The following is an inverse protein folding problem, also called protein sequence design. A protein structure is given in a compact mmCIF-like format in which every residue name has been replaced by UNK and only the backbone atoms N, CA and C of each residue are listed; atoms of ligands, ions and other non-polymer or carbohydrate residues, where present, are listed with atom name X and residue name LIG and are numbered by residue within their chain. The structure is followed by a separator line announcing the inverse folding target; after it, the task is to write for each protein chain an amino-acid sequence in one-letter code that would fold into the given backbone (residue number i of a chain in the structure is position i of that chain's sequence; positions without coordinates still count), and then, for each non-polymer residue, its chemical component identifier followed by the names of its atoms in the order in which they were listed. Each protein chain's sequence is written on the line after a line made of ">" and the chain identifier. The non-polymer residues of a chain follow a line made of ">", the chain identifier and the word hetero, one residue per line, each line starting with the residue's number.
data_IF_121854015332
#
_entry.id   IF_121854015332
#
_cell.length_a   1.000
_cell.length_b   1.000
_cell.length_c   1.000
_cell.angle_alpha   90.00
_cell.angle_beta   90.00
_cell.angle_gamma   90.00
#
_symmetry.space_group_name_H-M   'P 1'
#
loop_
_entity.id
_entity.type
_entity.pdbx_description
1 polymer ?
#
# COMPACT_ATOMS: atom_id res chain seq x y z
N UNK A 1 11.59 -16.94 -8.08
CA UNK A 1 10.10 -17.52 -7.42
C UNK A 1 9.34 -17.01 -6.62
N UNK A 2 7.85 -16.73 -5.96
CA UNK A 2 7.02 -16.32 -5.52
C UNK A 2 6.96 -17.52 -4.00
N UNK A 3 7.41 -16.68 -2.88
CA UNK A 3 7.72 -17.39 -1.82
C UNK A 3 6.47 -17.44 -1.24
N UNK A 4 5.70 -19.03 -1.62
CA UNK A 4 4.57 -19.18 -0.87
C UNK A 4 4.85 -19.55 0.92
N UNK A 5 4.56 -18.36 1.71
CA UNK A 5 4.98 -18.55 3.04
C UNK A 5 4.30 -17.33 3.43
N UNK A 6 4.38 -17.14 4.88
CA UNK A 6 4.02 -16.48 6.14
C UNK A 6 5.25 -15.08 5.70
N UNK A 7 4.45 -14.35 5.84
CA UNK A 7 5.46 -12.87 6.07
C UNK A 7 5.80 -12.90 6.96
N UNK A 8 7.56 -11.97 7.39
CA UNK A 8 8.02 -12.37 8.68
C UNK A 8 7.98 -10.57 9.03
N UNK A 9 7.57 -10.29 9.94
CA UNK A 9 7.77 -8.72 10.69
C UNK A 9 9.16 -8.31 11.53
N UNK A 10 9.78 -6.92 10.79
CA UNK A 10 10.95 -6.66 11.80
C UNK A 10 10.53 -5.96 12.82
N UNK A 11 11.15 -5.13 12.77
CA UNK A 11 11.30 -3.62 13.65
C UNK A 11 9.75 -2.76 13.20
N UNK A 12 9.33 -2.57 14.07
CA UNK A 12 8.18 -0.93 14.38
C UNK A 12 8.98 0.16 13.71
N UNK A 13 8.42 0.39 12.44
CA UNK A 13 8.79 1.93 11.88
C UNK A 13 7.86 3.34 12.22
N UNK A 14 8.36 4.29 12.21
CA UNK A 14 7.64 5.64 12.11
C UNK A 14 7.18 5.72 10.52
N UNK A 15 6.03 6.10 10.88
CA UNK A 15 5.01 6.21 9.42
C UNK A 15 5.36 8.09 9.23
N UNK A 16 5.90 7.96 8.11
CA UNK A 16 6.24 9.27 7.19
C UNK A 16 4.97 10.34 7.20
N UNK A 17 3.81 9.85 6.87
CA UNK A 17 2.64 9.86 6.40
C UNK A 17 1.87 10.46 7.71
N UNK A 18 1.97 10.30 8.85
CA UNK A 18 1.41 10.62 10.20
C UNK A 18 1.28 12.21 10.31
N UNK A 19 -0.04 12.63 10.44
CA UNK A 19 0.09 14.37 10.11
C UNK A 19 0.76 14.55 11.22
N UNK A 20 1.58 13.88 12.57
CA UNK A 20 2.42 14.85 13.80
C UNK A 20 3.80 14.36 12.39
N UNK A 21 4.34 13.46 11.73
CA UNK A 21 5.43 13.59 11.06
C UNK A 21 5.22 14.43 9.73
N UNK A 22 4.67 15.04 9.21
CA UNK A 22 4.04 15.60 8.30
C UNK A 22 4.11 17.05 8.72
N UNK A 23 3.85 17.41 9.98
CA UNK A 23 3.75 18.47 10.31
C UNK A 23 5.14 19.31 10.65
N UNK A 24 6.05 17.95 11.31
CA UNK A 24 7.54 18.60 12.00
C UNK A 24 8.17 18.30 10.85
N UNK A 25 7.34 18.02 9.04
CA UNK A 25 8.25 18.53 7.92
C UNK A 25 8.07 19.58 7.18
N UNK A 26 6.95 19.85 7.29
CA UNK A 26 6.80 21.35 7.03
C UNK A 26 7.17 22.24 7.73
N UNK A 27 7.54 22.32 9.09
CA UNK A 27 7.78 23.31 9.89
C UNK A 27 9.39 23.24 9.96
N UNK A 28 10.11 22.00 9.54
CA UNK A 28 11.47 22.16 9.00
C UNK A 28 11.55 22.82 7.85
N UNK A 29 10.95 22.70 6.89
CA UNK A 29 11.19 23.17 5.40
C UNK A 29 10.73 24.81 5.13
N UNK A 30 9.51 25.17 5.87
CA UNK A 30 8.94 26.49 5.89
C UNK A 30 8.85 26.66 7.35
N UNK A 31 9.52 26.91 7.89
CA UNK A 31 9.56 27.76 9.22
C UNK A 31 8.68 29.18 9.55
N UNK A 32 8.52 29.74 8.34
CA UNK A 32 7.91 31.10 8.49
C UNK A 32 6.57 31.16 8.11
N UNK A 33 5.87 30.07 7.15
CA UNK A 33 4.86 29.21 6.96
C UNK A 33 3.96 28.35 8.46
N UNK A 34 4.92 28.26 9.05
CA UNK A 34 4.70 26.94 10.29
C UNK A 34 3.75 27.35 11.52
N UNK A 35 3.27 28.63 11.62
CA UNK A 35 2.17 29.38 12.28
C UNK A 35 1.03 29.30 11.50
N UNK A 36 0.82 29.29 10.07
CA UNK A 36 -0.56 29.69 9.66
C UNK A 36 -0.77 28.07 8.87
N UNK A 37 0.01 27.35 8.58
CA UNK A 37 0.13 26.04 8.27
C UNK A 37 -0.34 25.15 8.80
N UNK A 38 -1.47 24.59 9.19
CA UNK A 38 -2.26 23.77 10.21
C UNK A 38 -3.11 22.11 9.09
N UNK A 39 -2.39 21.20 9.42
CA UNK A 39 -2.42 20.00 8.54
C UNK A 39 -3.49 19.36 9.70
N UNK A 40 -4.53 18.71 8.79
CA UNK A 40 -5.74 18.23 9.16
C UNK A 40 -6.03 16.72 8.80
N UNK A 41 -5.78 15.96 9.48
CA UNK A 41 -5.68 14.08 9.25
C UNK A 41 -6.69 14.49 7.64
N UNK A 42 -6.19 13.81 6.58
CA UNK A 42 -7.12 13.50 5.75
C UNK A 42 -7.72 11.63 5.68
N UNK A 43 -6.72 11.21 6.42
CA UNK A 43 -7.28 9.44 6.25
C UNK A 43 -6.92 9.06 7.70
N UNK A 44 -7.50 8.07 7.96
CA UNK A 44 -6.94 7.32 9.53
C UNK A 44 -6.45 6.27 9.06
N UNK A 45 -5.64 5.51 10.01
CA UNK A 45 -4.59 4.01 9.56
C UNK A 45 -5.29 3.31 10.47
N UNK A 46 -6.41 2.16 10.29
CA UNK A 46 -7.03 1.42 11.79
C UNK A 46 -6.64 -0.06 10.93
N UNK A 47 -7.02 -0.59 12.35
CA UNK A 47 -7.10 -2.25 12.45
C UNK A 47 -8.26 -2.67 12.27
N UNK A 48 -8.77 -3.53 12.20
CA UNK A 48 -10.66 -4.26 12.00
C UNK A 48 -10.05 -5.67 12.66
N UNK A 49 -11.28 -5.70 13.15
CA UNK A 49 -11.46 -7.40 13.43
C UNK A 49 -12.28 -8.18 13.35
N UNK A 50 -12.51 -8.65 12.08
CA UNK A 50 -13.90 -9.42 11.35
C UNK A 50 -13.69 -10.74 12.24
N UNK A 51 -15.30 -10.76 12.36
CA UNK A 51 -15.20 -12.44 13.00
C UNK A 51 -15.02 -13.49 12.08
N UNK A 52 -15.44 -13.32 10.99
CA UNK A 52 -15.67 -14.54 9.60
C UNK A 52 -15.76 -13.38 8.40
N UNK A 53 -15.88 -14.51 7.20
CA UNK A 53 -15.63 -14.03 5.92
C UNK A 53 -16.72 -13.48 5.69
N UNK A 54 -18.16 -13.15 6.20
CA UNK A 54 -18.61 -12.34 6.21
C UNK A 54 -18.76 -10.77 6.30
N UNK A 55 -18.29 -10.59 7.70
CA UNK A 55 -17.93 -9.32 7.64
C UNK A 55 -16.35 -8.62 7.26
N UNK A 56 -15.80 -9.80 6.25
CA UNK A 56 -14.65 -9.56 5.36
C UNK A 56 -15.59 -8.90 4.38
N UNK A 57 -16.21 -9.45 3.44
CA UNK A 57 -17.36 -9.30 2.60
C UNK A 57 -17.89 -8.15 2.60
N UNK A 58 -18.49 -7.96 4.03
CA UNK A 58 -18.83 -6.60 4.19
C UNK A 58 -18.07 -5.47 4.06
N UNK A 59 -16.77 -5.48 4.47
CA UNK A 59 -15.79 -4.50 4.56
C UNK A 59 -15.85 -4.29 3.33
N UNK A 60 -15.52 -5.46 2.36
CA UNK A 60 -15.36 -5.20 1.08
C UNK A 60 -16.40 -4.23 0.21
N UNK A 61 -17.56 -4.78 0.86
CA UNK A 61 -18.64 -4.32 0.06
C UNK A 61 -18.40 -2.22 0.55
N UNK A 62 -18.24 -2.52 1.34
CA UNK A 62 -18.29 -0.90 2.17
C UNK A 62 -16.51 0.14 1.31
N UNK A 63 -15.89 -0.34 0.64
CA UNK A 63 -14.81 0.16 -0.52
C UNK A 63 -14.00 -0.37 0.45
N UNK A 64 -13.28 -0.76 1.97
CA UNK A 64 -12.36 -1.06 2.55
C UNK A 64 -11.42 -1.90 1.96
N UNK A 65 -10.08 -1.71 1.38
CA UNK A 65 -9.25 -2.03 1.43
C UNK A 65 -8.12 -2.48 2.32
N UNK A 66 -8.44 -4.31 2.43
CA UNK A 66 -7.66 -4.54 3.60
C UNK A 66 -5.99 -5.24 3.67
N UNK A 67 -5.62 -5.28 4.61
CA UNK A 67 -4.41 -5.98 4.19
C UNK A 67 -4.02 -6.78 5.83
N UNK A 68 -3.68 -7.48 5.66
CA UNK A 68 -3.53 -8.66 6.43
C UNK A 68 -2.30 -8.43 7.33
N UNK A 69 -1.67 -7.73 7.44
CA UNK A 69 -0.25 -7.44 8.11
C UNK A 69 -0.50 -5.32 8.08
N UNK A 70 0.78 -5.26 9.98
CA UNK A 70 0.49 -3.57 9.57
C UNK A 70 1.59 -3.06 8.77
N UNK A 71 1.50 -2.09 8.47
CA UNK A 71 2.04 -1.02 7.36
C UNK A 71 3.04 -0.14 7.77
N UNK A 72 3.34 -0.02 9.19
CA UNK A 72 4.57 0.61 9.44
C UNK A 72 5.18 -0.34 10.49
N UNK A 73 5.91 -1.55 9.97
CA UNK A 73 6.66 -2.72 10.07
C UNK A 73 7.62 -2.84 9.06
N UNK A 74 8.89 -3.27 9.47
CA UNK A 74 9.77 -3.55 8.21
C UNK A 74 9.24 -4.93 7.83
N UNK A 75 9.37 -5.71 6.71
CA UNK A 75 9.26 -7.10 5.93
C UNK A 75 10.34 -7.25 5.99
N UNK A 76 11.23 -8.70 6.68
CA UNK A 76 12.04 -9.15 6.95
C UNK A 76 12.09 -10.35 6.02
N UNK A 77 10.82 -10.85 5.40
CA UNK A 77 10.69 -11.46 4.56
C UNK A 77 9.42 -11.44 3.97
N UNK A 78 9.35 -11.57 2.48
CA UNK A 78 8.35 -11.29 2.18
C UNK A 78 7.67 -12.89 2.08
N UNK A 79 5.85 -13.01 1.71
CA UNK A 79 5.30 -13.98 1.54
C UNK A 79 3.89 -13.33 1.05
N UNK A 80 2.73 -14.45 1.06
CA UNK A 80 1.44 -14.08 0.85
C UNK A 80 0.56 -14.37 1.60
N UNK A 81 1.05 -14.15 2.83
CA UNK A 81 0.27 -13.99 3.51
C UNK A 81 0.69 -13.73 5.30
N UNK A 82 0.08 -12.70 5.85
CA UNK A 82 0.34 -12.77 7.50
C UNK A 82 -0.57 -13.69 8.57
N UNK A 83 -0.54 -13.99 9.59
CA UNK A 83 -1.28 -13.97 11.05
C UNK A 83 -0.51 -13.60 12.06
N UNK A 84 -1.35 -12.61 12.40
CA UNK A 84 -1.24 -11.99 14.00
C UNK A 84 -0.98 -13.30 14.96
N UNK A 85 0.27 -13.42 16.34
CA UNK A 85 0.35 -15.03 16.84
C UNK A 85 -0.62 -14.62 17.62
N UNK A 86 -0.65 -13.29 18.28
CA UNK A 86 -2.12 -12.84 18.99
C UNK A 86 -3.35 -13.81 18.95
N UNK A 87 -3.48 -13.79 17.71
CA UNK A 87 -5.35 -14.61 17.12
C UNK A 87 -4.90 -15.73 16.68
N UNK A 88 -5.80 -16.62 17.60
CA UNK A 88 -5.90 -18.01 17.74
C UNK A 88 -5.89 -18.46 16.21
N UNK A 89 -5.56 -19.93 15.83
CA UNK A 89 -5.32 -20.22 14.53
C UNK A 89 -6.85 -20.69 13.94
N UNK A 90 -7.14 -20.61 12.63
CA UNK A 90 -8.76 -20.72 11.81
C UNK A 90 -9.48 -19.63 12.49
N UNK A 91 -8.98 -18.25 12.41
CA UNK A 91 -9.83 -17.42 13.14
C UNK A 91 -9.32 -16.08 12.17
N UNK A 92 -10.15 -15.22 11.50
CA UNK A 92 -9.54 -14.12 10.95
C UNK A 92 -9.03 -13.07 11.78
N UNK A 93 -7.55 -12.94 11.28
CA UNK A 93 -6.53 -12.14 11.68
C UNK A 93 -6.62 -10.73 11.50
N UNK A 94 -6.03 -9.76 12.05
CA UNK A 94 -6.21 -7.89 12.10
C UNK A 94 -6.33 -8.03 10.45
N UNK A 95 -7.21 -7.33 10.33
CA UNK A 95 -6.96 -6.56 9.00
C UNK A 95 -6.32 -4.99 8.96
N UNK A 96 -5.47 -4.32 8.26
CA UNK A 96 -5.21 -3.20 8.30
C UNK A 96 -5.60 -2.52 7.04
N UNK A 97 -5.78 -0.89 7.48
CA UNK A 97 -6.64 0.03 6.34
C UNK A 97 -6.61 1.60 6.57
N UNK A 98 -6.47 1.88 5.15
CA UNK A 98 -6.29 3.46 5.75
C UNK A 98 -7.67 3.69 4.88
N UNK A 99 -8.43 4.55 5.98
CA UNK A 99 -9.55 5.14 5.51
C UNK A 99 -9.85 6.30 5.60
N UNK A 100 -11.03 6.96 4.78
CA UNK A 100 -11.72 8.42 4.89
C UNK A 100 -11.43 8.85 6.23
N UNK A 101 -11.71 10.01 6.94
CA UNK A 101 -12.11 10.67 8.27
C UNK A 101 -13.46 10.49 8.95
N UNK A 102 -14.49 10.24 7.14
CA UNK A 102 -15.71 10.52 7.81
C UNK A 102 -15.87 8.91 7.89
N UNK A 103 -15.37 7.55 7.76
CA UNK A 103 -15.54 6.19 7.72
C UNK A 103 -16.09 6.05 9.15
N UNK A 104 -16.77 4.71 8.88
CA UNK A 104 -17.50 4.43 9.99
C UNK A 104 -18.02 3.01 10.40
N UNK A 105 -17.15 2.10 11.02
CA UNK A 105 -17.08 0.55 11.15
C UNK A 105 -18.47 0.24 11.38
N UNK A 106 -18.73 -0.86 10.82
CA UNK A 106 -19.63 -1.36 11.67
C UNK A 106 -19.89 -1.99 12.83
N UNK A 107 -20.96 -1.51 13.81
CA UNK A 107 -20.93 -1.84 14.90
C UNK A 107 -20.40 -3.30 15.97
N UNK A 108 -20.59 -3.97 14.60
CA UNK A 108 -20.08 -5.93 15.18
C UNK A 108 -18.72 -5.88 15.00
N UNK A 109 -18.33 -5.10 14.03
CA UNK A 109 -16.67 -4.93 13.88
C UNK A 109 -15.86 -4.77 14.66
N UNK A 110 -14.53 -4.96 15.71
CA UNK A 110 -13.76 -3.89 16.32
C UNK A 110 -13.06 -3.23 15.43
N UNK A 111 -12.98 -2.09 15.84
CA UNK A 111 -12.08 -0.96 14.81
C UNK A 111 -11.31 -0.37 15.65
N UNK A 112 -10.06 -0.37 15.87
CA UNK A 112 -8.85 0.29 16.37
C UNK A 112 -8.32 1.61 15.44
N UNK A 113 -8.17 2.97 16.02
CA UNK A 113 -7.68 3.62 15.33
C UNK A 113 -5.84 3.43 15.66
N UNK A 114 -5.13 3.79 14.83
CA UNK A 114 -3.67 3.48 14.87
C UNK A 114 -2.91 4.87 15.37
N UNK A 115 -3.28 5.12 14.41
CA UNK A 115 -3.14 7.18 13.86
C UNK A 115 -3.80 7.99 12.95
N UNK A 116 -3.66 9.00 13.06
CA UNK A 116 -4.05 9.85 11.72
C UNK A 116 -2.93 10.02 10.71
N UNK A 117 -3.34 10.45 9.40
CA UNK A 117 -2.36 10.61 8.48
C UNK A 117 -2.94 11.99 7.56
N UNK A 118 -1.69 12.42 7.28
CA UNK A 118 -1.86 13.08 5.68
C UNK A 118 -1.77 12.98 4.79
N UNK A 119 -2.00 12.44 3.20
CA UNK A 119 -2.64 11.99 2.70
C UNK A 119 -2.55 13.53 1.24
N UNK A 120 -1.38 13.87 0.82
CA UNK A 120 -1.61 15.55 0.29
C UNK A 120 -2.72 15.24 -0.99
N UNK A 121 -2.54 14.31 -1.79
CA UNK A 121 -3.32 14.12 -3.03
C UNK A 121 -4.79 13.68 -2.37
N UNK A 122 -4.93 13.66 -1.04
CA UNK A 122 -6.50 13.20 -0.20
C UNK A 122 -7.13 14.56 0.27
N UNK A 123 -6.14 15.67 0.13
CA UNK A 123 -6.53 16.84 0.95
C UNK A 123 -7.24 17.57 -0.17
N UNK A 124 -8.28 17.69 -0.06
CA UNK A 124 -9.69 18.68 -0.59
C UNK A 124 -9.86 19.90 -0.13
N UNK A 125 -9.18 20.32 1.40
CA UNK A 125 -9.72 21.55 2.10
C UNK A 125 -8.38 22.65 1.82
N UNK A 126 -7.41 22.31 1.90
CA UNK A 126 -6.12 23.03 2.64
C UNK A 126 -4.95 22.68 1.97
N UNK A 127 -4.78 22.46 0.69
CA UNK A 127 -3.04 22.49 0.07
C UNK A 127 -2.96 24.11 0.00
N UNK A 128 -1.52 24.11 1.26
CA UNK A 128 -1.33 25.55 1.11
C UNK A 128 -0.31 25.72 -0.27
N UNK A 129 -0.83 26.85 -1.23
CA UNK A 129 0.00 27.23 -1.79
C UNK A 129 1.12 27.50 -1.62
N UNK A 130 2.62 27.38 -2.78
CA UNK A 130 3.75 27.50 -2.54
C UNK A 130 4.35 26.85 -1.32
N UNK A 131 3.81 25.55 -1.20
CA UNK A 131 4.65 24.42 -0.66
C UNK A 131 5.33 23.21 -1.67
N UNK A 132 6.09 22.85 -1.99
CA UNK A 132 6.64 21.54 -2.75
C UNK A 132 6.31 20.69 -1.93
N UNK A 133 5.14 19.81 -1.68
CA UNK A 133 4.81 18.73 -1.27
C UNK A 133 5.73 17.69 -1.33
N UNK A 134 6.13 17.06 -2.73
CA UNK A 134 6.99 16.30 -2.60
C UNK A 134 8.57 16.11 -1.93
N UNK A 135 9.17 17.78 -1.58
CA UNK A 135 9.92 17.53 -0.69
C UNK A 135 9.46 17.64 0.71
N UNK A 136 8.35 17.79 1.29
CA UNK A 136 7.47 17.53 2.48
C UNK A 136 7.56 16.25 2.42
N UNK A 137 7.36 15.30 1.69
CA UNK A 137 7.09 14.29 1.83
C UNK A 137 8.55 13.49 2.06
N UNK A 138 9.52 13.62 1.22
CA UNK A 138 10.98 13.34 1.32
C UNK A 138 11.59 13.91 2.74
N UNK A 139 11.55 15.05 3.35
CA UNK A 139 11.83 15.57 4.30
C UNK A 139 11.09 14.57 5.94
N UNK A 140 9.83 14.21 5.55
CA UNK A 140 9.26 13.52 6.38
C UNK A 140 9.85 12.13 6.36
N UNK A 141 10.34 11.56 5.28
CA UNK A 141 10.62 10.27 5.91
C UNK A 141 12.41 10.37 6.06
N UNK A 142 13.00 11.13 6.26
CA UNK A 142 14.41 11.60 6.40
C UNK A 142 13.97 11.71 8.31
N UNK A 143 12.87 12.42 8.93
CA UNK A 143 13.41 13.02 9.75
C UNK A 143 12.65 11.60 10.42
N UNK A 144 12.03 10.68 10.23
CA UNK A 144 11.35 9.44 10.29
C UNK A 144 12.20 8.37 11.04
N UNK A 145 13.83 8.58 9.99
CA UNK A 145 14.37 7.23 9.89
C UNK A 145 14.11 6.94 8.75
N UNK A 146 13.68 6.91 7.49
CA UNK A 146 13.30 6.49 6.35
C UNK A 146 13.89 6.40 5.55
N UNK A 147 15.28 7.25 4.91
CA UNK A 147 15.69 8.36 4.22
C UNK A 147 16.87 7.14 3.31
N UNK A 148 16.75 5.85 3.79
CA UNK A 148 17.19 4.33 3.05
C UNK A 148 15.67 4.02 2.05
N UNK A 149 14.49 4.49 2.29
CA UNK A 149 13.89 4.48 1.31
C UNK A 149 13.23 4.82 0.04
N UNK A 150 14.32 6.82 0.02
CA UNK A 150 13.97 7.28 -0.88
C UNK A 150 14.67 6.96 -1.96
N UNK A 151 14.77 7.55 -3.24
CA UNK A 151 15.52 7.37 -4.39
C UNK A 151 17.09 7.75 -3.95
N UNK A 152 18.60 6.79 -4.46
CA UNK A 152 19.18 7.28 -4.42
C UNK A 152 20.13 7.88 -6.04
N UNK A 153 19.57 9.32 -5.80
CA UNK A 153 20.20 10.26 -7.04
C UNK A 153 21.57 10.06 -7.44
N UNK A 154 22.40 9.70 -6.93
CA UNK A 154 23.94 9.38 -7.03
C UNK A 154 23.96 8.28 -7.87
N UNK A 155 23.41 7.44 -7.53
CA UNK A 155 22.46 6.05 -8.78
C UNK A 155 22.25 6.19 -9.62
N UNK A 156 21.76 7.45 -10.41
CA UNK A 156 21.05 7.84 -11.40
C UNK A 156 19.51 7.55 -11.14
N UNK A 157 19.21 7.54 -10.04
CA UNK A 157 17.75 6.87 -9.61
C UNK A 157 16.99 8.33 -9.69
N UNK A 158 15.46 8.96 -9.97
CA UNK A 158 15.00 9.68 -10.38
C UNK A 158 14.46 10.03 -8.72
N UNK A 159 14.62 11.63 -8.37
CA UNK A 159 13.79 12.20 -7.17
C UNK A 159 12.74 12.40 -7.71
N UNK A 160 11.81 12.43 -8.81
CA UNK A 160 10.32 12.68 -9.50
C UNK A 160 9.67 11.52 -8.85
N UNK A 161 8.61 11.75 -8.03
CA UNK A 161 7.81 10.85 -8.12
C UNK A 161 7.24 10.24 -9.20
N UNK A 162 6.89 8.92 -8.82
CA UNK A 162 6.55 7.98 -10.41
C UNK A 162 4.97 7.17 -10.10
N UNK A 163 4.69 6.92 -11.44
CA UNK A 163 3.38 6.07 -11.44
C UNK A 163 3.53 4.92 -11.59
N UNK A 164 3.12 3.98 -10.56
CA UNK A 164 3.64 2.38 -10.43
C UNK A 164 3.05 2.01 -11.61
N UNK A 165 3.44 1.16 -12.90
CA UNK A 165 2.62 0.43 -13.68
C UNK A 165 3.09 -1.24 -13.83
N UNK A 166 2.52 -1.65 -14.88
CA UNK A 166 3.93 -3.32 -14.63
C UNK A 166 2.35 -4.33 -16.11
N UNK A 167 2.77 -5.08 -15.92
CA UNK A 167 1.81 -6.80 -16.13
C UNK A 167 1.65 -7.49 -15.27
N UNK A 168 0.63 -8.06 -15.49
CA UNK A 168 0.29 -9.48 -14.87
C UNK A 168 0.58 -9.94 -16.12
N UNK A 169 1.10 -11.54 -16.23
CA UNK A 169 1.17 -12.57 -17.20
C UNK A 169 1.00 -14.11 -16.34
N UNK A 170 0.57 -14.79 -16.84
CA UNK A 170 0.60 -16.38 -16.41
C UNK A 170 0.86 -17.08 -17.68
N UNK A 171 2.13 -18.28 -17.60
CA UNK A 171 2.37 -18.99 -18.11
C UNK A 171 2.44 -20.53 -17.56
N UNK A 172 1.94 -20.86 -18.40
CA UNK A 172 1.59 -22.18 -18.46
C UNK A 172 2.69 -23.43 -19.44
N UNK A 173 3.33 -23.90 -19.42
CA UNK A 173 4.45 -24.24 -19.85
C UNK A 173 3.97 -25.76 -20.89
N UNK A 174 2.68 -26.35 -20.87
CA UNK A 174 2.52 -27.42 -21.44
C UNK A 174 1.20 -26.68 -22.52
N UNK A 175 0.58 -25.89 -22.49
CA UNK A 175 -0.28 -24.99 -23.09
C UNK A 175 -0.01 -23.48 -23.85
N UNK A 176 1.19 -22.53 -23.37
CA UNK A 176 1.48 -21.49 -23.42
C UNK A 176 2.84 -20.99 -24.80
N UNK A 177 3.02 -20.72 -25.41
CA UNK A 177 4.41 -20.20 -26.68
C UNK A 177 4.82 -19.26 -25.55
N UNK A 178 3.91 -18.20 -25.25
CA UNK A 178 4.40 -17.25 -24.59
C UNK A 178 3.53 -16.37 -23.47
N UNK A 179 3.93 -16.06 -22.13
CA UNK A 179 3.57 -15.21 -21.39
C UNK A 179 1.91 -14.68 -21.51
N UNK A 180 0.70 -15.24 -20.95
CA UNK A 180 -0.16 -14.43 -21.65
C UNK A 180 -0.82 -13.30 -20.54
N UNK A 181 -1.65 -12.41 -20.83
CA UNK A 181 -2.05 -11.61 -19.90
C UNK A 181 -3.21 -11.72 -19.22
N UNK A 182 -3.53 -11.54 -18.01
CA UNK A 182 -4.56 -11.57 -17.24
C UNK A 182 -5.37 -10.27 -16.85
N UNK A 183 -6.58 -10.30 -17.37
CA UNK A 183 -7.49 -8.98 -17.62
C UNK A 183 -8.25 -9.30 -15.88
N UNK A 184 -8.60 -8.26 -15.66
CA UNK A 184 -9.56 -7.87 -14.29
C UNK A 184 -8.59 -7.94 -12.56
N UNK A 185 -7.51 -8.67 -12.99
CA UNK A 185 -6.17 -8.86 -11.34
C UNK A 185 -6.65 -7.47 -11.15
N UNK A 186 -6.47 -7.11 -9.82
CA UNK A 186 -6.27 -6.31 -8.87
C UNK A 186 -5.22 -6.67 -8.49
N UNK A 187 -4.31 -5.36 -8.95
CA UNK A 187 -2.72 -4.77 -8.05
C UNK A 187 -2.92 -3.78 -7.11
N UNK A 188 -2.48 -3.89 -5.83
CA UNK A 188 -2.56 -2.94 -4.42
C UNK A 188 -0.75 -2.54 -4.46
N UNK A 189 -0.62 -1.61 -4.40
CA UNK A 189 0.66 -1.11 -3.83
C UNK A 189 0.57 -0.09 -2.83
N UNK A 190 1.54 -0.64 -2.05
CA UNK A 190 1.60 0.80 -0.76
C UNK A 190 3.41 1.12 -0.66
N UNK A 191 3.33 2.03 0.55
CA UNK A 191 4.22 2.86 0.97
C UNK A 191 3.99 3.55 2.39
N UNK A 192 4.42 2.32 3.38
CA UNK A 192 3.48 3.17 4.82
C UNK A 192 2.02 2.80 4.34
N UNK A 193 1.45 3.95 4.63
CA UNK A 193 0.04 4.42 4.63
C UNK A 193 -0.83 5.00 3.38
N UNK A 194 0.44 5.04 2.76
CA UNK A 194 -0.30 5.54 1.03
C UNK A 194 0.21 4.32 0.64
N UNK A 195 -1.40 4.17 -0.22
CA UNK A 195 -1.81 2.97 -0.80
C UNK A 195 -2.44 3.51 -1.98
N UNK A 196 -2.54 2.67 -3.35
CA UNK A 196 -2.96 2.49 -4.22
C UNK A 196 -3.52 1.36 -4.79
N UNK A 197 -4.46 1.06 -5.53
CA UNK A 197 -4.96 0.46 -6.12
C UNK A 197 -5.48 0.58 -7.78
N UNK A 198 -5.61 -0.29 -8.86
CA UNK A 198 -6.20 -0.85 -9.94
C UNK A 198 -6.41 -1.80 -10.13
N UNK A 199 -6.28 -2.34 -11.50
CA UNK A 199 -7.20 -3.36 -12.35
C UNK A 199 -6.47 -3.65 -13.27
N UNK A 200 -5.91 -4.90 -13.78
CA UNK A 200 -5.44 -5.07 -15.09
C UNK A 200 -6.71 -4.77 -16.35
N UNK A 201 -6.12 -4.40 -17.15
CA UNK A 201 -7.01 -4.55 -18.66
C UNK A 201 -6.71 -6.00 -19.70
N UNK A 202 -7.21 -5.82 -20.26
CA UNK A 202 -7.76 -7.60 -21.06
C UNK A 202 -6.33 -7.81 -21.54
N UNK A 203 -5.10 -7.30 -22.00
CA UNK A 203 -3.85 -7.68 -22.17
C UNK A 203 -2.94 -7.64 -20.93
N UNK A 204 -3.57 -7.86 -19.74
CA UNK A 204 -2.65 -7.63 -18.39
C UNK A 204 -2.16 -6.43 -17.59
N UNK A 205 -1.95 -5.64 -18.54
CA UNK A 205 -1.15 -3.88 -17.93
C UNK A 205 -2.23 -3.47 -17.27
N UNK A 206 -1.64 -2.73 -16.08
CA UNK A 206 -1.86 -1.38 -14.86
C UNK A 206 -1.21 -0.56 -14.75
N UNK A 207 -1.65 0.58 -15.12
CA UNK A 207 -1.10 1.90 -14.31
C UNK A 207 -1.73 2.49 -13.19
N UNK A 208 -1.08 2.56 -11.80
CA UNK A 208 -1.86 3.74 -10.57
C UNK A 208 -1.92 4.88 -11.20
N UNK A 209 -2.67 5.36 -10.54
CA UNK A 209 -3.68 6.91 -10.29
C UNK A 209 -2.40 7.73 -9.66
N UNK A 210 -2.10 7.28 -8.69
CA UNK A 210 -1.16 8.04 -7.24
C UNK A 210 0.55 7.57 -7.78
N UNK A 211 1.27 8.83 -7.71
CA UNK A 211 2.49 8.64 -7.66
C UNK A 211 3.36 8.35 -6.31
N UNK A 212 4.76 7.96 -6.20
CA UNK A 212 4.95 7.41 -5.31
C UNK A 212 6.42 7.88 -4.86
N UNK A 213 6.73 8.64 -4.37
CA UNK A 213 8.56 8.63 -3.76
C UNK A 213 9.44 7.87 -3.54
N UNK A 214 8.95 6.97 -3.40
CA UNK A 214 9.72 5.70 -2.66
C UNK A 214 9.14 4.36 -3.36
N UNK A 215 9.94 3.26 -3.82
CA UNK A 215 9.36 2.16 -4.33
C UNK A 215 8.12 1.66 -3.55
N UNK A 216 6.93 0.97 -3.79
CA UNK A 216 6.04 0.84 -3.25
C UNK A 216 6.67 -0.63 -3.19
N UNK A 217 6.07 -1.57 -2.16
CA UNK A 217 5.87 -3.04 -1.80
C UNK A 217 3.96 -3.16 -2.97
N UNK A 218 3.89 -4.25 -3.83
CA UNK A 218 2.93 -5.11 -4.46
C UNK A 218 2.24 -6.15 -4.13
N UNK A 219 0.98 -5.80 -3.88
CA UNK A 219 0.51 -6.98 -4.03
C UNK A 219 -0.67 -7.54 -4.62
N UNK A 220 -1.01 -8.54 -5.54
CA UNK A 220 -1.75 -9.04 -6.40
C UNK A 220 -2.82 -9.93 -5.62
N UNK A 221 -4.11 -9.51 -6.06
CA UNK A 221 -5.48 -9.92 -5.63
C UNK A 221 -6.57 -10.01 -6.60
N UNK A 222 -6.54 -11.81 -6.73
CA UNK A 222 -7.43 -12.34 -8.26
C UNK A 222 -8.84 -12.10 -7.03
N UNK A 223 -9.56 -10.99 -7.82
CA UNK A 223 -11.02 -10.58 -7.24
C UNK A 223 -11.81 -11.52 -7.55
N UNK A 224 -12.50 -11.73 -6.53
CA UNK A 224 -13.67 -13.05 -6.24
C UNK A 224 -13.52 -13.55 -4.98
N UNK A 225 -13.53 -13.66 -4.21
CA UNK A 225 -14.22 -14.59 -3.24
C UNK A 225 -15.12 -15.69 -3.38
N UNK A 226 -15.95 -14.85 -4.05
CA UNK A 226 -17.42 -15.66 -4.53
C UNK A 226 -17.19 -16.38 -5.63
N UNK A 227 -16.59 -17.54 -5.57
CA UNK A 227 -16.60 -18.67 -6.80
C UNK A 227 -16.00 -18.91 -7.66
N UNK A 228 -14.31 -18.41 -7.73
CA UNK A 228 -13.41 -18.92 -8.34
C UNK A 228 -12.08 -19.67 -7.70
N UNK A 229 -12.85 -21.05 -7.57
CA UNK A 229 -11.23 -21.62 -7.22
C UNK A 229 -10.69 -22.31 -8.54
N UNK A 230 -9.89 -21.50 -9.04
CA UNK A 230 -8.68 -21.71 -10.18
C UNK A 230 -7.91 -22.62 -8.92
N UNK A 231 -7.91 -23.55 -9.66
CA UNK A 231 -7.05 -24.66 -9.04
C UNK A 231 -5.88 -24.59 -9.90
N UNK A 232 -5.02 -24.32 -9.12
CA UNK A 232 -3.49 -23.64 -10.14
C UNK A 232 -2.70 -25.31 -10.18
N UNK A 233 -2.72 -25.95 -10.87
CA UNK A 233 -1.64 -27.04 -11.33
C UNK A 233 -0.69 -26.33 -11.83
N UNK A 234 0.65 -25.85 -11.31
CA UNK A 234 2.01 -25.28 -11.94
C UNK A 234 1.69 -24.01 -12.67
N UNK A 235 0.67 -23.13 -12.41
CA UNK A 235 1.06 -21.68 -12.93
C UNK A 235 1.82 -20.75 -12.11
N UNK A 236 3.09 -20.73 -13.31
CA UNK A 236 3.97 -19.59 -12.98
C UNK A 236 3.59 -17.92 -13.42
N UNK A 237 2.95 -17.33 -11.83
CA UNK A 237 2.59 -16.02 -12.12
C UNK A 237 3.90 -15.24 -11.87
N UNK A 238 4.14 -14.66 -13.14
CA UNK A 238 5.53 -13.59 -13.06
C UNK A 238 4.52 -12.35 -13.65
N UNK A 239 5.03 -11.20 -12.01
CA UNK A 239 4.32 -10.17 -12.07
C UNK A 239 5.88 -9.66 -12.51
N UNK A 240 5.52 -8.96 -13.79
CA UNK A 240 6.96 -7.97 -14.57
C UNK A 240 6.45 -6.39 -13.85
N UNK A 241 7.13 -5.96 -12.82
CA UNK A 241 6.85 -4.46 -12.27
C UNK A 241 7.66 -3.48 -12.58
N UNK A 242 7.93 -2.29 -13.64
CA UNK A 242 9.04 -1.30 -13.28
C UNK A 242 8.71 -0.87 -12.17
N UNK A 243 9.77 -1.15 -11.50
CA UNK A 243 9.52 -0.14 -10.39
C UNK A 243 10.39 0.91 -10.44
N UNK A 244 10.15 2.49 -9.40
CA UNK A 244 10.53 3.91 -9.87
C UNK A 244 12.34 3.65 -10.69
N UNK A 245 12.20 3.14 -11.79
CA UNK A 245 13.42 3.53 -12.85
C UNK A 245 14.59 1.98 -12.58
N UNK A 246 14.21 0.93 -11.87
CA UNK A 246 14.95 -0.68 -11.95
C UNK A 246 14.03 -1.24 -12.98
N UNK A 247 14.40 -1.42 -14.26
CA UNK A 247 14.18 -2.87 -14.89
C UNK A 247 14.72 -3.68 -14.14
N UNK A 248 13.64 -4.69 -13.82
CA UNK A 248 14.07 -5.63 -13.53
C UNK A 248 13.91 -6.84 -14.44
N UNK A 249 14.68 -7.74 -15.35
CA UNK A 249 14.92 -8.17 -16.32
C UNK A 249 14.61 -10.08 -15.70
#
# INVERSE_FOLDING_TARGET
>A
GLEHGMIELGEKLEDPYSVENMTKAVRSLYPTKADVIQLHATNYYVRLLPRDDNDLTLLEEMGVLMLDHPLDYRIVKEGDWYHDPEIPEGSVTWQYAVVPVDFKAPDSIRCELLHECYLVDEDLNTKAEGIDWAEVERESFRLTGNADMLPDVTKGESDTPQYPKGRITVYDEDYDEEPVGVAGVMVCCNVFVRIAKTYTDEEGYYEMSKSFTSDPRYRIQFANRKGFSIGFNAVVVKASVSTLGKHSA
#
